data_IF_782770640005
#
_entry.id   IF_782770640005
#
_cell.length_a   1.000
_cell.length_b   1.000
_cell.length_c   1.000
_cell.angle_alpha   90.00
_cell.angle_beta   90.00
_cell.angle_gamma   90.00
#
_symmetry.space_group_name_H-M   'P 1'
#
loop_
_entity.id
_entity.type
_entity.pdbx_description
1 polymer ?
#
# COMPACT_ATOMS: atom_id res chain seq x y z
N UNK A 1 -26.66 -6.87 -1.17
CA UNK A 1 -27.15 -5.69 -1.68
C UNK A 1 -27.61 -5.37 -2.51
N UNK A 2 -28.55 -4.63 -3.02
CA UNK A 2 -29.38 -4.68 -4.38
C UNK A 2 -28.73 -3.81 -5.13
N UNK A 3 -27.71 -3.99 -6.02
CA UNK A 3 -27.69 -2.83 -7.47
C UNK A 3 -28.46 -2.31 -7.57
N UNK A 4 -28.36 -0.94 -8.07
CA UNK A 4 -29.61 0.00 -8.47
C UNK A 4 -29.55 -0.26 -9.89
N UNK A 5 -31.10 -0.46 -10.03
CA UNK A 5 -31.41 -1.08 -11.47
C UNK A 5 -30.77 0.21 -12.56
N UNK A 6 -31.34 1.65 -12.15
CA UNK A 6 -30.57 2.55 -12.87
C UNK A 6 -29.15 2.64 -13.71
N UNK A 7 -28.06 1.51 -12.42
CA UNK A 7 -26.86 1.59 -13.13
C UNK A 7 -26.92 0.67 -14.19
N UNK A 8 -27.62 -0.25 -13.96
CA UNK A 8 -27.48 -1.55 -15.37
C UNK A 8 -27.97 -0.68 -16.50
N UNK A 9 -28.93 -0.31 -16.88
CA UNK A 9 -29.39 0.52 -17.76
C UNK A 9 -28.54 1.40 -18.58
N UNK A 10 -27.72 2.29 -17.59
CA UNK A 10 -26.83 3.05 -17.94
C UNK A 10 -25.50 2.41 -18.70
N UNK A 11 -25.10 0.94 -18.17
CA UNK A 11 -24.12 0.12 -18.64
C UNK A 11 -24.77 -0.61 -19.88
N UNK A 12 -25.62 -0.98 -20.36
CA UNK A 12 -26.10 -1.11 -21.18
C UNK A 12 -25.97 -0.58 -22.56
N UNK A 13 -26.23 0.71 -22.76
CA UNK A 13 -25.86 1.57 -23.63
C UNK A 13 -24.37 1.46 -24.46
N UNK A 14 -23.12 1.30 -23.51
CA UNK A 14 -22.30 0.94 -24.11
C UNK A 14 -21.60 -0.04 -24.04
N UNK A 15 -22.12 -1.21 -24.70
CA UNK A 15 -22.12 -2.75 -24.74
C UNK A 15 -21.49 -2.23 -26.48
N UNK A 16 -20.56 -2.21 -26.93
CA UNK A 16 -19.91 -3.15 -27.58
C UNK A 16 -18.84 -4.18 -27.66
N UNK A 17 -19.18 -5.33 -28.48
CA UNK A 17 -18.36 -6.95 -28.55
C UNK A 17 -18.50 -7.47 -27.17
N UNK A 18 -19.70 -6.90 -25.99
CA UNK A 18 -19.40 -8.04 -25.09
C UNK A 18 -19.36 -6.97 -23.90
N UNK A 19 -18.00 -5.88 -24.25
CA UNK A 19 -17.64 -4.91 -23.38
C UNK A 19 -17.99 -3.70 -23.22
N UNK A 20 -18.42 -2.52 -21.96
CA UNK A 20 -18.82 -1.64 -22.24
C UNK A 20 -17.44 -0.45 -23.14
N UNK A 21 -17.33 0.16 -23.73
CA UNK A 21 -16.54 0.68 -24.86
C UNK A 21 -15.47 1.74 -23.84
N UNK A 22 -15.98 1.79 -22.46
CA UNK A 22 -15.12 2.35 -21.44
C UNK A 22 -14.00 1.72 -21.10
N UNK A 23 -14.40 0.45 -20.65
CA UNK A 23 -13.13 -0.91 -20.70
C UNK A 23 -12.11 -1.26 -21.74
N UNK A 24 -12.65 -0.71 -22.77
CA UNK A 24 -11.31 -1.03 -23.96
C UNK A 24 -10.65 0.05 -24.16
N UNK A 25 -10.89 1.37 -23.78
CA UNK A 25 -9.94 2.31 -23.66
C UNK A 25 -9.29 2.64 -22.08
N UNK A 26 -9.30 1.25 -21.66
CA UNK A 26 -8.50 0.97 -20.21
C UNK A 26 -7.05 0.03 -20.78
N UNK A 27 -6.40 0.29 -21.59
CA UNK A 27 -5.88 -1.02 -22.41
C UNK A 27 -4.09 -1.15 -21.49
N UNK A 28 -3.84 -0.41 -20.04
CA UNK A 28 -2.84 -0.33 -20.15
C UNK A 28 -1.71 0.71 -20.61
N UNK A 29 -1.98 1.47 -21.70
CA UNK A 29 -1.34 1.74 -22.35
C UNK A 29 -1.46 3.17 -22.94
N UNK A 30 -2.98 3.78 -22.65
CA UNK A 30 -3.20 5.55 -22.94
C UNK A 30 -3.62 5.84 -21.62
N UNK A 31 -2.43 6.78 -21.40
CA UNK A 31 -2.35 7.35 -19.81
C UNK A 31 -3.24 8.24 -19.49
N UNK A 32 -4.06 8.42 -18.17
CA UNK A 32 -4.92 9.30 -17.63
C UNK A 32 -4.05 10.05 -17.01
N UNK A 33 -4.52 11.69 -17.10
CA UNK A 33 -3.78 12.67 -16.37
C UNK A 33 -4.60 13.12 -15.26
N UNK A 34 -3.64 13.03 -13.54
CA UNK A 34 -4.97 13.60 -12.58
C UNK A 34 -3.94 14.84 -11.81
N UNK A 35 -4.82 15.83 -11.52
CA UNK A 35 -4.07 16.62 -10.54
C UNK A 35 -4.89 17.10 -9.74
N UNK A 36 -3.94 16.83 -8.53
CA UNK A 36 -4.78 16.93 -7.54
C UNK A 36 -3.92 18.37 -6.64
N UNK A 37 -5.53 19.01 -6.62
CA UNK A 37 -5.77 20.21 -6.53
C UNK A 37 -5.07 21.03 -4.95
N UNK A 38 -5.45 19.95 -4.04
CA UNK A 38 -4.92 20.61 -2.52
C UNK A 38 -3.41 20.18 -2.58
N UNK A 39 -3.01 21.06 -1.48
CA UNK A 39 -1.21 20.63 -1.30
C UNK A 39 -1.17 19.90 -0.37
N UNK A 40 -0.35 18.40 -0.57
CA UNK A 40 -0.46 17.74 0.13
C UNK A 40 0.78 17.24 1.52
N UNK A 41 0.18 17.08 2.21
CA UNK A 41 1.19 17.44 3.60
C UNK A 41 1.66 19.07 3.32
N UNK A 42 1.27 19.85 3.59
CA UNK A 42 1.01 21.33 3.38
C UNK A 42 2.43 21.59 2.34
N UNK A 43 2.77 20.83 2.08
CA UNK A 43 4.42 20.45 0.64
C UNK A 43 4.74 20.57 -0.38
N UNK A 44 3.85 19.51 -0.75
CA UNK A 44 4.07 19.16 -1.92
C UNK A 44 2.38 19.32 -2.82
N UNK A 45 2.82 19.76 -4.30
CA UNK A 45 1.59 19.59 -5.13
C UNK A 45 2.06 18.35 -6.09
N UNK A 46 1.31 17.68 -6.46
CA UNK A 46 1.01 16.37 -7.06
C UNK A 46 0.16 16.29 -8.42
N UNK A 47 0.80 15.67 -9.41
CA UNK A 47 -0.19 15.43 -10.49
C UNK A 47 0.55 13.65 -10.68
N UNK A 48 -0.38 12.77 -11.61
CA UNK A 48 -0.13 11.74 -11.50
C UNK A 48 -0.45 11.31 -13.59
N UNK A 49 0.51 10.65 -13.57
CA UNK A 49 0.52 10.17 -15.16
C UNK A 49 -0.11 8.92 -15.13
N UNK A 50 -1.24 7.70 -15.07
CA UNK A 50 -1.59 6.78 -14.23
C UNK A 50 -1.79 6.13 -15.96
N UNK A 51 -1.32 5.10 -16.42
CA UNK A 51 -2.14 4.47 -16.80
C UNK A 51 -2.73 2.76 -16.57
N UNK A 52 -4.23 3.06 -16.13
CA UNK A 52 -4.83 1.99 -15.87
C UNK A 52 -5.08 0.72 -16.83
N UNK A 53 -5.07 -0.40 -15.93
CA UNK A 53 -5.61 -1.29 -16.92
C UNK A 53 -7.08 -2.41 -16.35
N UNK A 54 -7.64 -2.88 -17.06
CA UNK A 54 -8.84 -3.93 -16.18
C UNK A 54 -7.67 -4.78 -16.03
N UNK A 55 -8.12 -5.38 -14.89
CA UNK A 55 -7.83 -6.34 -13.47
C UNK A 55 -9.06 -7.57 -13.74
N UNK A 56 -8.48 -8.72 -13.29
CA UNK A 56 -9.46 -9.91 -13.18
C UNK A 56 -10.62 -9.76 -11.66
N UNK A 57 -10.48 -8.60 -11.23
CA UNK A 57 -11.10 -7.98 -10.19
C UNK A 57 -11.45 -6.61 -10.57
N UNK A 58 -12.82 -6.08 -10.71
CA UNK A 58 -13.63 -4.90 -10.98
C UNK A 58 -12.94 -3.84 -10.44
N UNK A 59 -11.58 -3.42 -10.46
CA UNK A 59 -11.01 -2.41 -10.06
C UNK A 59 -9.92 -2.12 -11.38
N UNK A 60 -9.57 -0.66 -11.38
CA UNK A 60 -8.77 -0.23 -12.23
C UNK A 60 -7.33 0.18 -11.15
N UNK A 61 -6.55 -0.51 -11.84
CA UNK A 61 -4.47 -0.51 -11.68
C UNK A 61 -3.84 -0.71 -12.91
N UNK A 62 -3.12 0.04 -12.77
CA UNK A 62 -2.00 0.05 -13.18
C UNK A 62 -0.76 0.74 -13.12
N UNK A 63 0.30 0.79 -14.10
CA UNK A 63 1.71 1.64 -14.24
C UNK A 63 0.84 3.31 -13.85
N UNK A 64 1.72 4.04 -12.72
CA UNK A 64 1.58 5.33 -12.81
C UNK A 64 3.22 6.09 -12.67
N UNK A 65 3.09 7.19 -12.71
CA UNK A 65 4.20 7.93 -12.71
C UNK A 65 3.59 9.09 -11.69
N UNK A 66 4.02 8.94 -10.63
CA UNK A 66 3.86 9.73 -9.25
C UNK A 66 5.05 10.95 -9.28
N UNK A 67 4.51 12.33 -9.79
CA UNK A 67 5.14 13.39 -9.92
C UNK A 67 5.01 14.13 -8.49
N UNK A 68 5.96 14.88 -7.62
CA UNK A 68 5.71 15.95 -6.21
C UNK A 68 6.86 16.70 -6.56
N UNK A 69 6.07 17.99 -6.66
CA UNK A 69 6.27 19.12 -6.38
C UNK A 69 6.84 19.84 -5.12
N UNK A 70 7.66 20.39 -4.75
CA UNK A 70 7.61 21.72 -3.64
C UNK A 70 6.73 22.79 -4.22
N UNK A 71 5.74 23.25 -3.20
CA UNK A 71 5.21 24.47 -3.46
C UNK A 71 6.18 25.54 -3.19
N UNK A 72 7.30 25.50 -2.30
CA UNK A 72 8.34 26.57 -2.17
C UNK A 72 9.32 26.83 -2.95
N UNK A 73 9.58 25.76 -3.95
CA UNK A 73 10.50 25.57 -4.82
C UNK A 73 10.59 25.01 -6.07
N UNK A 74 11.63 25.38 -6.98
CA UNK A 74 11.35 24.32 -8.20
C UNK A 74 11.82 23.03 -8.41
N UNK A 75 11.80 22.48 -7.48
CA UNK A 75 12.30 20.81 -6.67
C UNK A 75 11.14 19.85 -7.30
N UNK A 76 11.25 18.79 -7.87
CA UNK A 76 10.13 17.55 -8.23
C UNK A 76 11.31 16.38 -7.99
N UNK A 77 10.25 15.82 -7.88
CA UNK A 77 10.74 14.00 -8.02
C UNK A 77 9.86 13.08 -8.31
N UNK A 78 10.25 12.05 -9.12
CA UNK A 78 8.77 11.48 -9.44
C UNK A 78 9.06 9.68 -9.22
N UNK A 79 7.91 9.42 -8.16
CA UNK A 79 7.87 8.06 -7.99
C UNK A 79 7.41 7.09 -9.01
N UNK A 80 7.58 6.04 -9.02
CA UNK A 80 7.10 4.84 -10.34
C UNK A 80 6.48 3.67 -9.55
N UNK A 81 5.52 3.45 -9.81
CA UNK A 81 4.60 2.36 -9.30
C UNK A 81 4.22 1.37 -10.17
N UNK A 82 3.79 0.35 -10.00
CA UNK A 82 3.18 -0.72 -10.85
C UNK A 82 1.81 -1.08 -10.70
N UNK A 83 1.25 0.07 -9.63
CA UNK A 83 -0.18 -0.58 -9.11
C UNK A 83 -0.64 0.82 -8.18
N UNK A 84 -1.10 1.88 -9.30
CA UNK A 84 -1.67 3.06 -8.94
C UNK A 84 -3.13 2.49 -8.74
N UNK A 85 -3.99 3.28 -8.09
CA UNK A 85 -5.26 3.16 -8.23
C UNK A 85 -5.93 3.83 -6.95
N UNK A 86 -6.85 5.02 -7.46
CA UNK A 86 -7.47 5.92 -6.96
C UNK A 86 -8.67 5.61 -6.01
N UNK A 87 -9.13 4.11 -6.19
CA UNK A 87 -10.38 3.97 -5.34
C UNK A 87 -10.70 2.33 -5.16
N UNK A 88 -11.33 1.99 -4.52
CA UNK A 88 -11.17 0.20 -4.03
C UNK A 88 -12.48 -0.25 -5.31
N UNK A 89 -13.40 0.71 -5.69
CA UNK A 89 -14.71 -0.15 -6.69
C UNK A 89 -15.11 0.97 -7.78
N UNK A 90 -15.26 0.57 -9.02
CA UNK A 90 -15.61 0.94 -10.14
C UNK A 90 -16.89 2.05 -9.14
N UNK A 91 -17.24 2.11 -8.61
CA UNK A 91 -18.63 3.15 -8.16
C UNK A 91 -18.11 3.55 -7.72
N UNK A 92 -16.68 4.43 -7.15
CA UNK A 92 -16.47 5.52 -6.04
C UNK A 92 -15.93 6.62 -7.13
N UNK A 93 -15.84 6.27 -8.53
CA UNK A 93 -16.16 7.69 -9.57
C UNK A 93 -17.65 8.25 -9.98
N UNK A 94 -18.52 7.92 -9.53
CA UNK A 94 -19.85 8.34 -10.20
C UNK A 94 -19.81 9.81 -10.08
N UNK A 95 -19.01 10.74 -9.41
CA UNK A 95 -18.29 12.19 -9.35
C UNK A 95 -17.74 12.31 -10.75
N UNK A 96 -16.66 11.64 -10.85
CA UNK A 96 -15.79 12.13 -12.13
C UNK A 96 -15.83 10.77 -12.93
N UNK A 97 -17.08 11.01 -14.11
CA UNK A 97 -17.15 10.04 -15.49
C UNK A 97 -16.21 10.38 -16.01
N UNK A 98 -15.20 9.44 -15.74
CA UNK A 98 -14.13 9.32 -16.44
C UNK A 98 -14.59 8.59 -18.03
N UNK A 99 -16.02 9.25 -18.98
CA UNK A 99 -16.25 8.70 -20.14
C UNK A 99 -15.19 8.56 -21.33
N UNK A 100 -15.32 8.06 -21.66
CA UNK A 100 -14.77 7.68 -23.39
C UNK A 100 -14.57 8.93 -23.72
N UNK A 101 -14.91 9.76 -24.09
CA UNK A 101 -14.73 11.39 -24.55
C UNK A 101 -13.23 12.28 -23.66
N UNK A 102 -13.55 11.68 -22.10
CA UNK A 102 -12.72 12.81 -21.37
C UNK A 102 -11.39 11.71 -21.42
N UNK A 103 -11.11 10.21 -21.46
CA UNK A 103 -10.33 9.46 -21.42
C UNK A 103 -9.39 9.93 -23.05
N UNK A 104 -10.59 9.91 -24.48
CA UNK A 104 -9.68 10.57 -25.63
C UNK A 104 -9.08 11.42 -25.28
N UNK A 105 -9.65 12.69 -24.83
CA UNK A 105 -9.44 14.45 -24.91
C UNK A 105 -8.34 14.70 -24.38
N UNK A 106 -7.90 13.49 -23.82
CA UNK A 106 -6.53 13.76 -22.57
C UNK A 106 -6.34 15.00 -21.43
N UNK A 107 -7.56 15.11 -21.43
CA UNK A 107 -8.05 15.98 -20.13
C UNK A 107 -7.13 15.76 -18.85
N UNK A 108 -7.09 16.77 -18.36
CA UNK A 108 -6.32 16.60 -17.18
C UNK A 108 -7.52 16.31 -16.27
N UNK A 109 -7.62 15.29 -15.16
CA UNK A 109 -8.51 15.33 -14.27
C UNK A 109 -8.33 16.19 -12.93
N UNK A 110 -9.01 16.77 -12.76
CA UNK A 110 -8.32 17.81 -11.73
C UNK A 110 -9.64 17.35 -10.28
N UNK A 111 -8.49 17.00 -9.18
CA UNK A 111 -9.84 16.47 -8.06
C UNK A 111 -8.77 16.81 -6.60
N UNK A 112 -9.37 17.01 -5.53
CA UNK A 112 -8.60 17.04 -4.21
C UNK A 112 -8.80 15.68 -3.94
N UNK A 113 -7.34 15.38 -3.22
CA UNK A 113 -6.53 14.44 -2.51
C UNK A 113 -7.37 14.32 -1.26
N UNK A 114 -7.98 14.92 -0.78
CA UNK A 114 -8.49 15.10 0.57
C UNK A 114 -9.62 14.30 0.54
N UNK A 115 -10.54 14.67 -0.70
CA UNK A 115 -11.76 13.82 -0.89
C UNK A 115 -11.78 12.51 -1.64
N UNK A 116 -10.55 11.47 -1.57
CA UNK A 116 -10.34 10.09 -1.69
C UNK A 116 -10.59 9.09 -0.36
N UNK A 117 -11.66 8.61 -0.43
CA UNK A 117 -11.58 7.63 0.40
C UNK A 117 -10.49 6.88 1.12
N UNK A 118 -9.82 6.12 -0.53
CA UNK A 118 -8.65 5.61 0.28
C UNK A 118 -7.72 6.05 -0.86
N UNK A 119 -6.79 6.66 0.16
CA UNK A 119 -5.59 7.65 -0.91
C UNK A 119 -4.72 6.68 -0.94
N UNK A 120 -4.07 7.00 -2.94
CA UNK A 120 -3.42 5.72 -3.00
C UNK A 120 -2.13 5.94 -2.80
N UNK A 121 -2.02 6.81 -1.89
CA UNK A 121 -0.30 7.09 -1.04
C UNK A 121 -0.67 7.75 -0.07
N UNK A 122 0.21 7.76 1.05
CA UNK A 122 0.21 8.47 2.75
C UNK A 122 1.72 8.48 2.50
N UNK A 123 1.94 9.75 3.90
CA UNK A 123 3.02 9.83 4.51
C UNK A 123 2.87 9.31 5.87
N UNK A 124 3.91 8.56 6.63
CA UNK A 124 4.06 8.14 7.70
C UNK A 124 5.17 8.20 8.25
N UNK A 125 5.86 8.28 9.56
CA UNK A 125 6.98 8.08 10.45
C UNK A 125 6.95 6.60 10.58
N UNK A 126 7.49 6.07 9.17
CA UNK A 126 7.19 4.55 9.34
C UNK A 126 8.74 3.70 9.95
N UNK A 127 9.83 4.35 10.52
CA UNK A 127 10.59 4.50 10.89
C UNK A 127 11.37 5.08 12.45
N UNK A 128 10.23 5.92 12.37
CA UNK A 128 9.89 6.26 13.97
C UNK A 128 11.43 7.46 14.18
N UNK A 129 11.66 7.91 12.91
CA UNK A 129 12.81 9.00 13.30
C UNK A 129 12.48 10.44 13.40
N UNK A 130 10.91 10.73 13.18
CA UNK A 130 10.06 11.81 13.00
C UNK A 130 10.00 12.60 11.78
N UNK A 131 10.62 11.44 10.35
CA UNK A 131 10.56 12.04 9.11
C UNK A 131 9.83 11.22 8.44
N UNK A 132 8.69 11.11 7.93
CA UNK A 132 7.61 10.94 7.33
C UNK A 132 8.52 9.69 5.84
N UNK A 133 8.05 8.67 5.90
CA UNK A 133 8.01 8.13 4.49
C UNK A 133 6.78 8.17 3.44
N UNK A 134 6.97 7.98 2.28
CA UNK A 134 6.11 7.75 1.31
C UNK A 134 5.96 6.54 1.07
N UNK A 135 4.32 6.62 1.65
CA UNK A 135 3.65 4.55 1.52
C UNK A 135 2.59 4.52 0.10
N UNK A 136 2.74 3.67 -0.43
CA UNK A 136 2.19 3.64 -1.61
C UNK A 136 1.33 2.43 -1.90
N UNK A 137 0.04 2.66 -1.94
CA UNK A 137 -0.73 1.41 -2.19
C UNK A 137 -0.31 0.24 -2.68
N UNK A 138 0.24 -0.96 -3.00
CA UNK A 138 0.60 -1.92 -3.65
C UNK A 138 -0.50 -3.38 -3.87
N UNK A 139 -1.22 -3.80 -4.71
CA UNK A 139 -2.25 -5.00 -4.07
C UNK A 139 -1.40 -5.97 -4.40
N UNK A 140 -0.13 -5.84 -5.18
CA UNK A 140 0.48 -7.35 -5.67
C UNK A 140 0.58 -8.54 -4.85
N UNK A 141 0.44 -8.36 -3.65
CA UNK A 141 1.19 -9.47 -2.70
C UNK A 141 0.30 -9.33 -1.17
N UNK A 142 -0.78 -8.64 -0.98
CA UNK A 142 -1.30 -8.52 0.51
C UNK A 142 -2.24 -9.93 0.66
N UNK A 143 -1.94 -10.26 1.76
CA UNK A 143 -2.45 -11.49 2.17
C UNK A 143 -4.11 -11.11 2.61
N UNK A 144 -4.68 -12.14 2.35
CA UNK A 144 -6.38 -12.02 2.18
C UNK A 144 -6.61 -10.56 1.63
N UNK A 145 -6.51 -10.47 0.64
CA UNK A 145 -6.77 -9.14 -0.43
C UNK A 145 -6.51 -7.72 0.68
N UNK A 146 -5.64 -7.80 1.41
CA UNK A 146 -5.19 -6.72 2.03
C UNK A 146 -3.98 -5.76 1.18
N UNK A 147 -4.11 -4.43 1.17
CA UNK A 147 -3.44 -3.77 0.10
C UNK A 147 -1.88 -3.90 0.77
N UNK A 148 -0.84 -4.49 0.49
CA UNK A 148 0.32 -4.25 0.61
C UNK A 148 0.70 -2.89 0.02
N UNK A 149 1.74 -2.57 0.71
CA UNK A 149 3.05 -0.92 0.35
C UNK A 149 4.54 -1.09 -0.28
N UNK A 150 4.46 -0.21 -0.85
CA UNK A 150 5.83 -0.03 -1.18
C UNK A 150 6.16 1.42 -0.28
N UNK A 151 7.16 1.69 0.04
CA UNK A 151 7.91 2.71 1.36
C UNK A 151 9.11 2.96 0.57
N UNK A 152 9.24 4.45 0.62
CA UNK A 152 9.96 5.03 0.45
C UNK A 152 10.53 6.14 1.16
N UNK A 153 11.82 6.22 1.69
CA UNK A 153 12.51 7.23 2.17
C UNK A 153 12.71 8.02 1.24
N UNK A 154 11.90 9.49 1.31
CA UNK A 154 12.39 10.95 0.94
C UNK A 154 13.40 11.94 1.85
N UNK A 155 14.62 11.98 1.68
CA UNK A 155 15.62 12.77 1.92
C UNK A 155 15.86 13.54 1.10
N UNK A 156 15.68 15.76 1.56
CA UNK A 156 16.30 16.61 0.51
C UNK A 156 17.51 16.65 1.10
N UNK A 157 18.29 16.48 0.26
CA UNK A 157 19.79 17.01 -0.17
C UNK A 157 19.50 18.61 0.45
N UNK A 158 20.38 18.95 1.62
CA UNK A 158 20.35 20.51 1.86
C UNK A 158 21.42 21.13 0.98
N UNK A 159 20.88 22.47 0.30
CA UNK A 159 21.66 23.20 -0.65
C UNK A 159 21.40 22.69 -1.79
N UNK A 160 20.74 21.48 -1.82
CA UNK A 160 20.53 21.37 -3.38
C UNK A 160 19.39 21.07 -3.87
N UNK A 161 19.14 21.44 -5.24
CA UNK A 161 17.72 20.97 -5.71
C UNK A 161 17.15 19.37 -6.13
N UNK A 162 18.05 18.28 -5.37
CA UNK A 162 17.92 17.35 -5.53
C UNK A 162 17.23 16.09 -4.24
N UNK A 163 16.55 15.22 -4.70
CA UNK A 163 15.94 14.69 -3.22
C UNK A 163 16.77 13.38 -3.69
N UNK A 164 17.38 12.26 -2.63
CA UNK A 164 17.81 11.37 -2.30
C UNK A 164 16.35 10.14 -1.65
N UNK A 165 16.25 10.20 -2.96
CA UNK A 165 14.90 8.49 -3.13
C UNK A 165 15.45 7.24 -2.47
N UNK A 166 15.04 6.40 -1.34
CA UNK A 166 15.46 5.40 -1.02
C UNK A 166 14.24 4.11 -1.04
N UNK A 167 13.96 3.20 -2.19
CA UNK A 167 13.49 2.56 -2.15
C UNK A 167 13.66 1.34 -0.95
N UNK A 168 12.78 1.23 0.40
CA UNK A 168 12.67 0.27 1.57
C UNK A 168 12.09 -1.15 1.24
N UNK A 169 11.03 -0.83 0.74
CA UNK A 169 10.02 -2.23 -0.05
C UNK A 169 10.68 -3.43 0.04
N UNK A 170 12.10 -3.92 -0.52
CA UNK A 170 12.22 -4.94 -0.51
C UNK A 170 12.80 -5.14 0.91
N UNK A 171 12.88 -4.37 2.28
CA UNK A 171 13.88 -4.54 2.85
C UNK A 171 12.42 -4.76 4.17
N UNK A 172 13.07 -5.84 5.07
CA UNK A 172 12.52 -6.38 6.65
C UNK A 172 12.51 -4.31 7.36
N UNK A 173 11.39 -4.56 7.97
CA UNK A 173 10.15 -5.57 8.00
C UNK A 173 8.85 -4.11 6.86
N UNK A 174 9.68 -3.47 5.95
CA UNK A 174 8.64 -3.03 5.01
C UNK A 174 8.03 -4.17 3.88
N UNK A 175 9.30 -4.89 3.51
CA UNK A 175 8.65 -5.75 2.51
C UNK A 175 7.42 -6.13 2.85
N UNK A 176 6.47 -6.80 3.77
CA UNK A 176 5.68 -7.34 4.62
C UNK A 176 4.17 -6.43 5.04
N UNK A 177 4.69 -5.11 4.74
CA UNK A 177 3.86 -4.02 5.54
C UNK A 177 2.23 -3.95 4.29
N UNK A 178 1.58 -4.15 5.32
CA UNK A 178 -0.08 -4.06 4.88
C UNK A 178 -1.16 -3.37 5.84
N UNK A 179 -2.07 -3.31 5.69
CA UNK A 179 -3.00 -2.67 6.53
C UNK A 179 -3.61 -3.22 7.60
N UNK A 180 -2.97 -4.64 8.04
CA UNK A 180 -2.82 -4.96 9.41
C UNK A 180 -1.50 -4.78 9.96
N UNK A 181 -0.65 -3.91 9.43
CA UNK A 181 0.48 -3.41 10.41
C UNK A 181 0.17 -2.70 11.24
N UNK A 182 0.73 -3.08 12.59
CA UNK A 182 0.66 -2.25 13.96
C UNK A 182 2.38 -1.31 13.93
N UNK A 183 1.78 -0.52 13.94
CA UNK A 183 2.93 0.70 14.40
C UNK A 183 2.87 1.05 16.03
N UNK A 184 4.12 1.14 17.11
CA UNK A 184 4.10 1.22 17.89
C UNK A 184 5.57 2.50 17.96
N UNK A 185 4.94 3.76 17.70
CA UNK A 185 6.07 4.53 18.29
C UNK A 185 6.44 5.21 19.81
N UNK A 186 5.86 4.43 20.49
CA UNK A 186 6.81 4.72 22.47
C UNK A 186 7.48 3.72 22.05
N UNK A 187 7.40 2.33 21.68
CA UNK A 187 7.94 1.08 21.78
C UNK A 187 9.07 0.86 20.48
N UNK A 188 8.89 2.19 19.31
CA UNK A 188 9.98 1.85 18.09
C UNK A 188 9.75 1.14 17.56
N UNK A 189 8.48 -0.18 17.57
CA UNK A 189 8.29 -1.58 17.07
C UNK A 189 7.06 -1.52 16.10
N UNK A 190 7.40 -2.55 14.72
CA UNK A 190 6.24 -2.72 13.70
C UNK A 190 6.14 -4.03 13.82
N UNK A 191 4.62 -4.35 14.18
CA UNK A 191 3.95 -5.72 13.88
C UNK A 191 3.44 -5.94 12.77
N UNK A 192 3.95 -7.43 12.15
CA UNK A 192 3.28 -8.07 11.05
C UNK A 192 2.37 -9.00 11.42
N UNK A 193 1.36 -9.33 10.58
CA UNK A 193 0.32 -10.10 10.09
C UNK A 193 0.68 -10.92 9.40
N UNK A 194 0.66 -12.01 9.55
CA UNK A 194 0.75 -12.71 8.64
C UNK A 194 -0.58 -13.92 8.74
N UNK A 195 -1.29 -14.28 7.74
CA UNK A 195 -2.34 -15.34 8.05
C UNK A 195 -2.92 -16.40 6.84
N UNK A 196 -3.07 -17.30 7.42
CA UNK A 196 -2.59 -18.46 7.10
C UNK A 196 -4.10 -19.56 6.97
N UNK A 197 -5.00 -18.76 7.51
CA UNK A 197 -6.61 -19.74 7.93
C UNK A 197 -6.52 -19.28 9.50
N UNK A 198 -7.67 -19.98 9.78
CA UNK A 198 -8.11 -19.61 11.33
C UNK A 198 -7.02 -19.69 12.34
N UNK A 199 -6.43 -21.03 12.37
CA UNK A 199 -5.54 -21.31 13.37
C UNK A 199 -4.24 -21.02 12.72
N UNK A 200 -3.70 -20.60 11.62
CA UNK A 200 -2.71 -20.68 11.01
C UNK A 200 -2.29 -19.43 10.40
N UNK A 201 -2.01 -18.62 11.56
CA UNK A 201 -1.68 -17.29 11.47
C UNK A 201 0.13 -17.25 12.36
N UNK A 202 0.54 -15.85 11.98
CA UNK A 202 1.34 -15.56 12.65
C UNK A 202 1.94 -14.18 12.88
N UNK A 203 2.34 -13.37 13.87
CA UNK A 203 2.58 -12.09 14.67
C UNK A 203 4.58 -12.04 14.73
N UNK A 204 5.02 -11.45 13.59
CA UNK A 204 6.38 -10.74 13.94
C UNK A 204 6.35 -9.39 13.88
N UNK A 205 7.02 -9.41 15.41
CA UNK A 205 7.54 -7.88 16.09
C UNK A 205 9.06 -7.65 15.66
N UNK A 206 9.42 -6.48 14.88
CA UNK A 206 10.10 -5.76 14.92
C UNK A 206 10.50 -4.89 15.65
N UNK A 207 12.14 -4.24 16.30
CA UNK A 207 12.24 -3.58 17.10
C UNK A 207 13.41 -2.79 16.16
N UNK A 208 13.30 -0.85 15.75
CA UNK A 208 14.54 -0.38 16.19
C UNK A 208 15.51 -0.52 16.49
N UNK A 209 16.82 -0.77 16.17
CA UNK A 209 17.67 -0.30 16.78
C UNK A 209 18.96 0.24 15.89
N UNK A 210 19.96 0.85 16.99
CA UNK A 210 21.00 1.77 16.25
C UNK A 210 21.90 0.63 15.30
N UNK A 211 22.07 0.82 14.27
CA UNK A 211 23.08 0.66 13.36
C UNK A 211 23.86 1.59 12.64
N UNK A 212 25.13 0.53 12.70
CA UNK A 212 26.57 1.57 12.24
C UNK A 212 26.58 2.01 10.13
N UNK A 213 25.58 1.28 10.06
CA UNK A 213 25.82 0.77 8.24
C UNK A 213 25.33 2.57 7.63
N UNK A 214 26.57 2.99 6.77
CA UNK A 214 26.40 4.25 6.05
C UNK A 214 25.38 4.49 5.33
N UNK A 215 24.10 4.59 5.32
CA UNK A 215 22.91 5.07 4.60
C UNK A 215 21.73 5.13 5.31
N UNK A 216 22.45 4.46 7.03
CA UNK A 216 21.20 4.76 8.02
C UNK A 216 21.83 4.66 9.25
N UNK A 217 21.49 5.09 10.28
CA UNK A 217 21.65 4.96 11.52
C UNK A 217 20.83 3.79 12.44
N UNK A 218 19.83 3.14 11.66
CA UNK A 218 19.02 1.98 12.71
C UNK A 218 18.82 1.12 11.29
N UNK A 219 18.70 0.04 11.82
CA UNK A 219 17.83 -0.98 11.15
C UNK A 219 16.68 -2.01 12.46
N UNK A 220 16.18 -2.57 11.80
CA UNK A 220 14.91 -2.89 12.35
C UNK A 220 15.38 -4.63 12.39
N UNK A 221 14.91 -4.98 14.15
CA UNK A 221 15.68 -6.43 14.38
C UNK A 221 14.35 -7.36 14.76
N UNK A 222 14.20 -8.26 14.34
CA UNK A 222 13.06 -9.67 14.99
C UNK A 222 13.16 -9.72 16.15
N UNK A 223 12.07 -9.37 17.14
CA UNK A 223 12.56 -9.41 18.59
C UNK A 223 11.64 -10.91 19.46
N UNK A 224 10.27 -10.46 18.45
CA UNK A 224 9.06 -11.43 19.11
C UNK A 224 8.64 -11.86 18.02
N UNK A 225 8.08 -13.58 17.63
CA UNK A 225 7.41 -14.59 16.70
C UNK A 225 6.14 -15.10 17.91
N UNK A 226 5.14 -14.54 17.05
CA UNK A 226 3.92 -15.16 17.73
C UNK A 226 3.50 -16.48 16.57
N UNK A 227 3.17 -17.79 16.64
CA UNK A 227 2.35 -18.11 15.58
C UNK A 227 1.28 -19.56 16.39
N UNK A 228 0.32 -19.55 15.74
CA UNK A 228 -0.98 -20.05 15.92
C UNK A 228 -0.95 -21.83 14.91
N UNK A 229 -0.85 -22.56 15.86
CA UNK A 229 -0.82 -23.46 14.69
C UNK A 229 -1.63 -24.70 15.13
N UNK A 230 -2.39 -25.42 14.68
CA UNK A 230 -3.00 -26.76 14.42
C UNK A 230 -2.29 -28.37 14.12
N UNK A 231 -1.13 -28.00 14.04
CA UNK A 231 -0.58 -29.63 13.96
C UNK A 231 0.48 -29.18 14.08
N UNK A 232 1.04 -30.59 15.32
CA UNK A 232 2.58 -30.61 15.92
C UNK A 232 3.60 -30.86 14.67
N UNK A 233 4.74 -31.19 15.30
CA UNK A 233 6.32 -31.46 14.49
C UNK A 233 5.76 -33.14 14.27
N UNK A 234 5.01 -33.37 14.42
CA UNK A 234 4.49 -34.71 13.85
C UNK A 234 3.33 -34.75 12.63
N UNK A 235 3.37 -33.43 12.52
CA UNK A 235 1.77 -33.53 11.41
C UNK A 235 0.45 -34.36 12.24
N UNK A 236 0.69 -33.94 13.50
CA UNK A 236 -0.62 -34.41 14.11
C UNK A 236 -1.26 -33.54 14.48
N UNK A 237 -3.04 -33.60 14.50
CA UNK A 237 -3.59 -32.87 14.47
C UNK A 237 -3.99 -32.43 15.83
N UNK A 238 -3.61 -30.98 16.02
CA UNK A 238 -4.13 -30.87 18.03
C UNK A 238 -4.84 -29.03 17.88
N UNK A 239 -5.16 -28.83 19.57
CA UNK A 239 -6.17 -27.99 19.62
C UNK A 239 -5.08 -26.44 19.06
N UNK A 240 -5.72 -25.44 18.71
CA UNK A 240 -5.17 -24.54 18.08
C UNK A 240 -4.74 -24.35 19.09
N UNK A 241 -2.81 -24.32 18.52
CA UNK A 241 -2.04 -23.74 20.17
C UNK A 241 -0.99 -22.61 19.61
N UNK A 242 -1.01 -21.64 20.68
CA UNK A 242 -0.22 -20.37 20.46
C UNK A 242 1.17 -20.54 21.08
N UNK A 243 2.30 -20.68 20.02
CA UNK A 243 3.41 -20.71 20.86
C UNK A 243 4.14 -18.77 20.52
N UNK A 244 4.68 -18.81 21.65
CA UNK A 244 5.63 -17.29 22.04
C UNK A 244 6.48 -17.74 21.91
N UNK A 245 7.64 -17.21 21.06
CA UNK A 245 9.37 -16.81 21.03
C UNK A 245 9.71 -15.60 20.59
N UNK A 246 10.62 -15.71 22.14
CA UNK A 246 11.37 -14.17 21.86
C UNK A 246 13.00 -14.69 21.00
N UNK A 247 13.08 -13.87 20.18
CA UNK A 247 14.31 -13.61 19.49
C UNK A 247 15.57 -13.01 20.68
N UNK A 248 16.22 -14.17 20.99
CA UNK A 248 17.87 -13.81 21.58
C UNK A 248 18.70 -14.41 20.73
N UNK A 249 19.61 -13.39 19.99
CA UNK A 249 20.90 -13.50 19.46
C UNK A 249 20.77 -14.41 18.42
N UNK A 250 19.22 -13.57 17.67
CA UNK A 250 19.00 -13.90 16.07
C UNK A 250 18.22 -15.53 16.23
N UNK A 251 18.01 -16.02 17.45
CA UNK A 251 17.28 -17.48 17.61
C UNK A 251 16.21 -17.71 18.35
N UNK A 252 15.38 -18.24 18.21
CA UNK A 252 13.88 -18.80 18.57
C UNK A 252 13.99 -19.33 19.59
N UNK A 253 13.59 -19.00 20.91
CA UNK A 253 13.21 -19.36 22.55
C UNK A 253 12.19 -19.13 23.22
N UNK A 254 11.62 -20.63 22.80
CA UNK A 254 10.18 -20.94 23.50
C UNK A 254 10.04 -20.30 24.91
N UNK A 255 8.78 -18.77 24.29
CA UNK A 255 8.68 -18.48 25.94
C UNK A 255 7.60 -19.31 26.83
N UNK A 256 6.64 -18.88 25.78
CA UNK A 256 5.25 -19.88 26.14
C UNK A 256 4.29 -20.86 25.21
N UNK A 257 4.07 -21.46 25.92
CA UNK A 257 2.83 -22.53 24.62
C UNK A 257 1.56 -22.62 25.19
N UNK A 258 0.48 -21.96 24.68
CA UNK A 258 -0.97 -22.36 25.13
C UNK A 258 -1.89 -23.05 24.09
N UNK A 259 -2.68 -23.77 24.88
CA UNK A 259 -3.14 -24.79 23.72
C UNK A 259 -4.52 -24.57 24.08
N UNK A 260 -5.58 -24.58 22.89
CA UNK A 260 -7.18 -24.60 23.09
C UNK A 260 -7.04 -22.69 22.84
N UNK A 261 -6.88 -21.87 22.69
CA UNK A 261 -6.92 -20.54 22.77
C UNK A 261 -7.59 -20.26 21.01
N UNK A 262 -8.95 -20.49 21.36
CA UNK A 262 -9.38 -19.11 19.69
C UNK A 262 -10.38 -17.98 20.42
N UNK A 263 -9.25 -17.03 19.81
CA UNK A 263 -9.72 -15.74 20.12
C UNK A 263 -10.21 -14.87 19.35
#
# INVERSE_FOLDING_TARGET
MAINADAEDDLAEYMDNGLPIYYQLLDGKTPIYIEFTDVIQGRYIVDVEWFPNWGLVPMFNGPANINFKLIDRDVKFTIKTDFFNIGNRMFSFPKYRMDAETIASKEVIKMKFSDIANAPFAFGDMNFDGVKELVIANRKQGQRHHDAYEVYLIQEIEDTSYFNIIDLTDTLPYSNIDATTKFDSDNKTIQLYYSGGACNSSYETYKRVFSAYPLRDYKFELMRKIDYETWDENGDNIPCTKYVYDLIDGKEILDEAISGTVD
#
